data_IF_841900148415
#
_entry.id   IF_841900148415
#
_cell.length_a   1.000
_cell.length_b   1.000
_cell.length_c   1.000
_cell.angle_alpha   90.00
_cell.angle_beta   90.00
_cell.angle_gamma   90.00
#
_symmetry.space_group_name_H-M   'P 1'
#
loop_
_entity.id
_entity.type
_entity.pdbx_description
1 polymer ?
#
# COMPACT_ATOMS: atom_id res chain seq x y z
N UNK A 1 -20.45 23.46 8.68
CA UNK A 1 -20.20 23.51 9.76
C UNK A 1 -20.02 22.33 10.22
N UNK A 2 -19.32 21.28 9.67
CA UNK A 2 -19.24 19.73 10.00
C UNK A 2 -17.94 19.22 10.43
N UNK A 3 -16.68 19.87 9.72
CA UNK A 3 -15.57 19.69 10.29
C UNK A 3 -14.62 19.51 11.25
N UNK A 4 -15.01 20.33 12.88
CA UNK A 4 -14.48 20.20 13.60
C UNK A 4 -14.95 19.45 14.69
N UNK A 5 -15.44 18.26 14.64
CA UNK A 5 -15.85 17.57 15.98
C UNK A 5 -15.27 16.14 15.68
N UNK A 6 -14.18 15.87 15.20
CA UNK A 6 -13.35 14.23 15.55
C UNK A 6 -12.10 14.72 15.84
N UNK A 7 -11.27 15.33 16.72
CA UNK A 7 -10.29 15.33 17.45
C UNK A 7 -10.20 14.70 19.30
N UNK A 8 -10.61 13.50 18.96
CA UNK A 8 -10.60 12.38 20.12
C UNK A 8 -9.56 11.36 19.69
N UNK A 9 -8.40 11.38 19.86
CA UNK A 9 -7.57 10.70 19.54
C UNK A 9 -7.81 9.60 18.54
N UNK A 10 -7.66 9.75 16.80
CA UNK A 10 -7.46 9.45 16.04
C UNK A 10 -6.44 8.35 16.27
N UNK A 11 -6.83 6.84 16.33
CA UNK A 11 -5.36 6.46 15.91
C UNK A 11 -5.74 5.92 14.29
N UNK A 12 -5.12 6.65 13.63
CA UNK A 12 -4.47 7.15 12.41
C UNK A 12 -4.10 5.56 11.84
N UNK A 13 -4.91 4.36 11.36
CA UNK A 13 -4.38 3.19 11.36
C UNK A 13 -3.07 3.62 9.93
N UNK A 14 -1.99 2.93 10.55
CA UNK A 14 -0.49 3.51 10.26
C UNK A 14 -0.46 2.20 8.58
N UNK A 15 0.80 2.72 8.14
CA UNK A 15 1.39 1.37 6.99
C UNK A 15 0.79 0.51 7.33
N UNK A 16 1.13 -0.28 8.40
CA UNK A 16 1.78 -1.56 8.93
C UNK A 16 0.15 -2.10 9.05
N UNK A 17 -0.78 -1.39 9.20
CA UNK A 17 -2.18 -1.23 9.39
C UNK A 17 -2.90 -2.04 8.09
N UNK A 18 -2.23 -0.94 7.55
CA UNK A 18 -3.07 -0.95 5.84
C UNK A 18 -2.69 -2.61 5.15
N UNK A 19 -1.00 -2.63 4.65
CA UNK A 19 -0.50 -3.88 4.74
C UNK A 19 -1.14 -5.27 5.09
N UNK A 20 -1.65 -5.39 6.67
CA UNK A 20 -2.16 -6.23 6.89
C UNK A 20 -3.78 -6.55 6.49
N UNK A 21 -4.15 -5.71 6.48
CA UNK A 21 -5.59 -5.52 5.81
C UNK A 21 -5.87 -6.08 4.75
N UNK A 22 -4.95 -5.69 3.90
CA UNK A 22 -4.97 -5.62 1.99
C UNK A 22 -4.59 -7.54 1.64
N UNK A 23 -3.60 -7.90 2.62
CA UNK A 23 -3.09 -9.25 2.74
C UNK A 23 -4.40 -10.00 3.42
N UNK A 24 -4.76 -9.42 4.02
CA UNK A 24 -6.20 -10.40 4.54
C UNK A 24 -7.43 -10.08 3.83
N UNK A 25 -7.31 -9.44 3.07
CA UNK A 25 -8.33 -9.50 1.44
C UNK A 25 -9.28 -8.21 1.81
N UNK A 26 -8.95 -7.38 2.87
CA UNK A 26 -9.83 -6.32 2.65
C UNK A 26 -9.77 -5.39 1.34
N UNK A 27 -11.00 -5.10 0.97
CA UNK A 27 -10.67 -4.23 -0.50
C UNK A 27 -9.94 -3.14 -0.24
N UNK A 28 -9.56 -2.33 -1.50
CA UNK A 28 -8.51 -1.23 -1.38
C UNK A 28 -9.60 0.02 -1.65
N UNK A 29 -10.73 -0.02 -1.39
CA UNK A 29 -11.40 1.18 -1.31
C UNK A 29 -11.72 1.16 0.26
N UNK A 30 -12.31 0.08 0.69
CA UNK A 30 -12.03 0.08 2.47
C UNK A 30 -11.36 0.70 2.93
N UNK A 31 -10.00 0.08 2.84
CA UNK A 31 -8.51 0.34 3.29
C UNK A 31 -8.46 1.88 3.26
N UNK A 32 -8.68 2.52 2.11
CA UNK A 32 -8.32 3.82 1.62
C UNK A 32 -9.20 4.81 2.43
N UNK A 33 -10.65 4.12 2.27
CA UNK A 33 -11.61 5.20 3.44
C UNK A 33 -11.06 4.91 5.19
N UNK A 34 -10.47 3.44 5.57
CA UNK A 34 -10.01 3.86 7.05
C UNK A 34 -8.91 4.59 7.31
N UNK A 35 -7.99 4.92 6.44
CA UNK A 35 -6.91 5.07 6.18
C UNK A 35 -6.91 7.16 5.51
N UNK A 36 -8.35 7.51 5.33
CA UNK A 36 -8.63 8.72 5.04
C UNK A 36 -8.23 9.24 3.82
N UNK A 37 -7.63 8.55 2.75
CA UNK A 37 -6.81 8.76 1.21
C UNK A 37 -8.25 9.13 0.69
N UNK A 38 -7.72 10.46 0.38
CA UNK A 38 -8.61 10.74 -0.95
C UNK A 38 -8.45 10.71 -2.22
N UNK A 39 -7.11 10.15 -2.75
CA UNK A 39 -7.00 9.44 -4.16
C UNK A 39 -6.81 8.02 -4.09
N UNK A 40 -7.38 7.12 -5.01
CA UNK A 40 -6.59 5.90 -4.69
C UNK A 40 -4.56 5.54 -5.38
N UNK A 41 -4.53 6.83 -6.00
CA UNK A 41 -3.08 6.46 -6.30
C UNK A 41 -1.83 6.75 -4.80
N UNK A 42 -3.14 7.24 -3.52
CA UNK A 42 -2.28 7.32 -2.56
C UNK A 42 -2.27 5.55 -1.46
N UNK A 43 -2.85 5.03 -2.48
CA UNK A 43 -2.65 3.62 -2.48
C UNK A 43 -2.05 2.44 -2.68
N UNK A 44 -0.93 3.56 -3.47
CA UNK A 44 -0.12 2.57 -5.01
C UNK A 44 1.06 2.04 -3.96
N UNK A 45 1.63 2.76 -2.64
CA UNK A 45 2.97 2.21 -1.73
C UNK A 45 2.17 1.01 -1.18
N UNK A 46 0.75 0.38 -1.01
CA UNK A 46 0.38 -0.90 -0.69
C UNK A 46 0.08 -1.84 -0.81
N UNK A 47 -0.12 -1.49 -2.35
CA UNK A 47 -0.42 -2.76 -3.10
C UNK A 47 0.02 -3.91 -3.04
N UNK A 48 -0.57 -5.29 -2.72
CA UNK A 48 0.20 -6.24 -2.38
C UNK A 48 1.30 -6.82 -3.49
N UNK A 49 2.63 -6.93 -4.36
CA UNK A 49 3.43 -7.19 -4.68
C UNK A 49 3.53 -8.89 -4.22
N UNK A 50 2.85 -9.60 -5.30
CA UNK A 50 3.05 -11.49 -5.69
C UNK A 50 4.86 -11.28 -5.01
N UNK A 51 5.11 -12.73 -4.59
CA UNK A 51 6.59 -12.64 -4.08
C UNK A 51 6.91 -13.34 -5.93
N UNK A 52 6.04 -13.53 -6.99
CA UNK A 52 6.66 -13.71 -8.32
C UNK A 52 7.19 -12.93 -9.01
N UNK A 53 6.16 -11.54 -8.97
CA UNK A 53 6.58 -10.58 -8.81
C UNK A 53 8.31 -10.04 -8.82
N UNK A 54 8.54 -10.07 -7.43
CA UNK A 54 9.81 -9.93 -6.61
C UNK A 54 10.87 -10.37 -7.34
N UNK A 55 10.18 -12.23 -7.56
CA UNK A 55 11.34 -12.99 -8.14
C UNK A 55 11.69 -12.05 -9.71
N UNK A 56 10.80 -12.15 -10.80
CA UNK A 56 10.84 -11.35 -11.94
C UNK A 56 11.50 -10.00 -11.65
N UNK A 57 11.31 -9.11 -10.63
CA UNK A 57 12.10 -7.97 -10.97
C UNK A 57 13.66 -8.40 -10.48
N UNK A 58 13.78 -9.17 -9.65
CA UNK A 58 15.31 -9.57 -9.67
C UNK A 58 16.24 -10.41 -10.67
N UNK A 59 15.08 -11.01 -11.21
CA UNK A 59 15.74 -11.94 -12.33
C UNK A 59 15.94 -10.27 -13.66
N UNK A 60 15.21 -9.63 -13.40
CA UNK A 60 15.40 -8.42 -14.78
C UNK A 60 16.45 -7.38 -13.80
N UNK A 61 16.77 -7.58 -13.06
CA UNK A 61 17.72 -6.42 -12.75
C UNK A 61 19.43 -7.59 -12.96
N UNK A 62 18.95 -8.78 -12.63
CA UNK A 62 20.53 -9.68 -12.76
C UNK A 62 20.78 -9.39 -14.35
N UNK A 63 19.91 -10.24 -15.16
CA UNK A 63 19.76 -10.07 -16.47
C UNK A 63 20.46 -8.89 -17.01
N UNK A 64 20.30 -7.50 -16.75
CA UNK A 64 20.29 -5.91 -17.04
C UNK A 64 22.23 -6.30 -16.69
N UNK A 65 22.55 -6.41 -15.37
CA UNK A 65 23.76 -6.45 -15.19
C UNK A 65 25.25 -7.30 -16.12
N UNK A 66 24.19 -8.43 -16.47
CA UNK A 66 24.79 -9.07 -17.27
C UNK A 66 25.37 -8.35 -18.41
N UNK A 67 24.47 -7.71 -19.27
CA UNK A 67 24.82 -7.37 -20.07
C UNK A 67 25.55 -6.26 -20.46
N UNK A 68 25.91 -5.26 -19.19
CA UNK A 68 26.34 -4.12 -18.92
C UNK A 68 27.83 -4.31 -18.39
N UNK A 69 28.35 -5.83 -18.26
CA UNK A 69 29.87 -6.06 -17.93
C UNK A 69 30.52 -6.84 -19.05
#
# INVERSE_FOLDING_TARGET
MLRALLRRRRIEPGPRAATRWLRAGVDEDVVQMLLGHQSSRSMEPYRPTSDQDKRDAIEKVAAMRETHS
#
